data_IF_687410957279
#
_entry.id   IF_687410957279
#
_cell.length_a   1.000
_cell.length_b   1.000
_cell.length_c   1.000
_cell.angle_alpha   90.00
_cell.angle_beta   90.00
_cell.angle_gamma   90.00
#
_symmetry.space_group_name_H-M   'P 1'
#
loop_
_entity.id
_entity.type
_entity.pdbx_description
1 polymer ?
#
# COMPACT_ATOMS: atom_id res chain seq x y z
N UNK A 1 72.08 80.10 17.10
CA UNK A 1 70.92 78.97 18.21
C UNK A 1 70.21 78.16 18.28
N UNK A 2 69.89 77.21 19.26
CA UNK A 2 69.11 75.94 18.43
C UNK A 2 68.09 75.72 18.03
N UNK A 3 67.05 74.61 17.41
CA UNK A 3 66.04 73.72 17.35
C UNK A 3 64.80 74.18 17.23
N UNK A 4 63.28 73.82 16.56
CA UNK A 4 63.07 72.27 15.77
C UNK A 4 61.96 72.40 14.77
N UNK A 5 61.66 71.64 14.14
CA UNK A 5 60.40 70.37 14.22
C UNK A 5 59.18 71.13 13.43
N UNK A 6 58.90 70.32 12.39
CA UNK A 6 57.50 69.76 11.60
C UNK A 6 56.81 69.92 10.70
N UNK A 7 56.89 69.91 9.46
CA UNK A 7 55.02 69.08 8.63
C UNK A 7 54.52 70.03 8.18
N UNK A 8 53.97 70.05 6.91
CA UNK A 8 53.33 69.06 6.20
C UNK A 8 53.51 69.30 4.90
N UNK A 9 52.76 68.25 3.90
CA UNK A 9 53.00 68.54 2.00
C UNK A 9 51.70 68.16 1.86
N UNK A 10 50.86 68.60 0.83
CA UNK A 10 50.72 68.44 -0.61
C UNK A 10 48.57 68.32 -0.65
N UNK A 11 48.39 68.95 -1.62
CA UNK A 11 47.08 68.68 -2.61
C UNK A 11 46.92 67.68 -3.12
N UNK A 12 45.91 67.09 -4.12
CA UNK A 12 44.98 68.05 -4.66
C UNK A 12 43.51 67.15 -4.79
N UNK A 13 42.93 67.64 -5.78
CA UNK A 13 41.72 67.26 -6.16
C UNK A 13 41.29 66.19 -7.16
N UNK A 14 40.04 65.28 -7.14
CA UNK A 14 39.31 64.87 -8.12
C UNK A 14 39.43 64.50 -9.06
N UNK A 15 38.74 62.75 -9.05
CA UNK A 15 37.88 62.95 -10.34
C UNK A 15 37.08 61.41 -9.98
N UNK A 16 35.35 61.50 -10.10
CA UNK A 16 34.40 60.44 -10.12
C UNK A 16 34.31 59.45 -11.51
N UNK A 17 34.47 58.22 -11.03
CA UNK A 17 34.39 57.33 -11.79
C UNK A 17 33.17 56.11 -11.44
N UNK A 18 31.90 56.47 -11.83
CA UNK A 18 31.31 55.67 -11.18
C UNK A 18 31.97 54.15 -12.40
N UNK A 19 31.73 53.71 -10.95
CA UNK A 19 31.89 51.78 -11.15
C UNK A 19 30.47 51.12 -11.30
N UNK A 20 29.83 50.52 -12.52
CA UNK A 20 28.78 49.79 -12.61
C UNK A 20 29.10 48.42 -12.01
N UNK A 21 28.26 48.37 -11.15
CA UNK A 21 28.13 47.20 -10.45
C UNK A 21 27.70 45.56 -11.74
N UNK A 22 28.45 45.25 -12.02
CA UNK A 22 27.89 43.97 -12.21
C UNK A 22 27.02 43.19 -11.96
N UNK A 23 25.84 43.34 -12.46
CA UNK A 23 25.11 42.06 -11.72
C UNK A 23 25.40 40.58 -12.22
N UNK A 24 25.77 40.02 -11.61
CA UNK A 24 26.14 38.90 -11.51
C UNK A 24 24.62 38.29 -11.89
N UNK A 25 23.88 37.73 -13.20
CA UNK A 25 22.89 37.22 -13.70
C UNK A 25 22.95 36.20 -12.47
N UNK A 26 21.84 35.60 -12.27
CA UNK A 26 21.92 34.09 -11.20
C UNK A 26 21.75 33.28 -12.39
N UNK A 27 22.81 32.49 -12.17
CA UNK A 27 23.36 30.93 -13.12
C UNK A 27 22.32 30.13 -12.60
N UNK A 28 21.91 29.70 -13.72
CA UNK A 28 20.56 28.77 -13.52
C UNK A 28 21.72 27.60 -12.83
N UNK A 29 21.29 27.03 -11.81
CA UNK A 29 21.45 25.55 -11.36
C UNK A 29 21.85 24.70 -12.08
N UNK A 30 23.19 24.21 -12.59
CA UNK A 30 23.08 23.42 -13.48
C UNK A 30 22.40 22.17 -12.69
N UNK A 31 21.13 21.50 -13.77
CA UNK A 31 20.40 20.18 -13.29
C UNK A 31 21.24 19.48 -13.16
N UNK A 32 21.96 18.68 -12.28
CA UNK A 32 21.70 17.71 -11.86
C UNK A 32 21.08 16.30 -12.84
N UNK A 33 21.63 15.14 -13.34
CA UNK A 33 20.20 14.54 -14.11
C UNK A 33 19.34 14.25 -13.75
N UNK A 34 18.20 14.17 -13.48
CA UNK A 34 17.11 13.85 -12.95
C UNK A 34 16.71 12.61 -12.57
N UNK A 35 16.76 12.13 -11.12
CA UNK A 35 17.01 10.86 -10.56
C UNK A 35 15.28 10.39 -11.07
N UNK A 36 15.56 9.47 -12.19
CA UNK A 36 14.57 8.33 -12.29
C UNK A 36 14.26 7.43 -11.84
N UNK A 37 12.76 7.48 -10.76
CA UNK A 37 12.57 6.28 -10.26
C UNK A 37 11.81 5.44 -10.33
N UNK A 38 10.70 5.75 -11.78
CA UNK A 38 10.71 4.52 -12.55
C UNK A 38 10.61 5.02 -13.84
N UNK A 39 10.60 4.27 -15.11
CA UNK A 39 10.70 4.50 -16.37
C UNK A 39 10.12 2.69 -17.04
N UNK A 40 9.11 3.13 -17.57
CA UNK A 40 8.55 2.19 -18.40
C UNK A 40 8.31 2.53 -19.99
N UNK A 41 8.54 1.67 -20.40
CA UNK A 41 8.80 1.82 -22.42
C UNK A 41 7.45 0.46 -23.32
N UNK A 42 7.01 0.65 -24.30
CA UNK A 42 6.31 -0.53 -24.60
C UNK A 42 4.56 -0.14 -25.67
N UNK A 43 3.85 -1.01 -25.38
CA UNK A 43 2.88 -0.98 -26.39
C UNK A 43 1.91 -0.22 -24.97
N UNK A 44 0.84 0.19 -25.12
CA UNK A 44 -0.64 0.49 -24.57
C UNK A 44 -1.98 0.67 -25.21
N UNK A 45 -2.82 0.28 -24.48
CA UNK A 45 -4.20 0.11 -24.68
C UNK A 45 -5.04 1.38 -23.89
N UNK A 46 -5.94 1.60 -24.05
CA UNK A 46 -6.76 2.42 -23.31
C UNK A 46 -8.13 1.53 -22.02
N UNK A 47 -7.93 2.42 -20.68
CA UNK A 47 -9.01 2.20 -19.79
C UNK A 47 -9.68 3.06 -19.08
N UNK A 48 -10.76 2.72 -18.33
CA UNK A 48 -11.38 3.24 -17.51
C UNK A 48 -12.62 3.70 -17.81
N UNK A 49 -13.32 4.48 -17.03
CA UNK A 49 -14.87 5.17 -17.42
C UNK A 49 -16.32 4.48 -17.94
N UNK A 50 -16.97 5.49 -18.57
CA UNK A 50 -18.13 4.60 -18.41
C UNK A 50 -18.36 3.84 -19.95
N UNK A 51 -17.08 3.92 -20.59
CA UNK A 51 -17.47 2.97 -22.05
C UNK A 51 -16.19 1.79 -22.46
N UNK A 52 -15.57 1.75 -21.10
CA UNK A 52 -14.46 0.52 -20.91
C UNK A 52 -15.17 -0.33 -20.62
N UNK A 53 -15.85 -1.79 -21.49
CA UNK A 53 -16.71 -2.77 -21.23
C UNK A 53 -15.85 -4.01 -20.71
N UNK A 54 -14.45 -4.03 -21.00
CA UNK A 54 -13.07 -4.57 -20.42
C UNK A 54 -12.91 -4.96 -19.17
N UNK A 55 -13.34 -3.84 -18.31
CA UNK A 55 -13.62 -3.72 -16.80
C UNK A 55 -15.26 -4.25 -16.58
N UNK A 56 -15.23 -4.77 -15.29
CA UNK A 56 -16.06 -5.63 -14.86
C UNK A 56 -17.04 -4.02 -13.84
N UNK A 57 -18.47 -4.07 -13.92
CA UNK A 57 -19.10 -3.24 -13.61
C UNK A 57 -18.78 -2.65 -12.05
N UNK A 58 -18.23 -3.42 -11.03
CA UNK A 58 -18.45 -3.52 -10.09
C UNK A 58 -16.25 -3.22 -9.61
N UNK A 59 -15.76 -3.29 -10.39
CA UNK A 59 -14.44 -3.28 -10.75
C UNK A 59 -13.40 -1.92 -9.68
N UNK A 60 -12.68 -2.43 -8.78
CA UNK A 60 -12.19 -1.24 -7.88
C UNK A 60 -11.12 -0.85 -8.51
N UNK A 61 -9.93 -0.04 -8.00
CA UNK A 61 -8.52 0.57 -8.85
C UNK A 61 -7.51 0.23 -7.68
N UNK A 62 -6.67 -0.19 -7.92
CA UNK A 62 -5.46 -0.76 -7.10
C UNK A 62 -4.62 0.62 -6.62
N UNK A 63 -5.05 1.47 -6.81
CA UNK A 63 -4.34 2.82 -6.23
C UNK A 63 -5.54 3.47 -5.28
N UNK A 64 -6.73 3.13 -5.61
CA UNK A 64 -7.86 4.18 -5.05
C UNK A 64 -8.99 4.00 -4.61
N UNK A 65 -10.04 4.35 -3.62
CA UNK A 65 -10.97 3.61 -2.99
C UNK A 65 -12.20 4.65 -2.61
N UNK A 66 -13.26 3.73 -2.59
CA UNK A 66 -14.29 4.59 -2.47
C UNK A 66 -14.26 5.81 -1.04
N UNK A 67 -13.54 6.24 -0.39
CA UNK A 67 -13.29 7.51 0.20
C UNK A 67 -12.46 8.13 -0.31
N UNK A 68 -12.16 8.14 -1.61
CA UNK A 68 -11.12 8.89 -2.34
C UNK A 68 -12.14 10.09 -3.29
N UNK A 69 -13.60 9.65 -3.40
CA UNK A 69 -14.31 10.59 -4.22
C UNK A 69 -14.62 11.74 -3.33
N UNK A 70 -14.44 11.52 -1.93
CA UNK A 70 -14.36 12.93 -1.17
C UNK A 70 -13.16 13.84 -0.75
N UNK A 71 -12.47 13.50 -1.06
CA UNK A 71 -10.78 13.97 -1.18
C UNK A 71 -10.97 14.66 -2.05
N UNK A 72 -10.82 16.46 -2.18
CA UNK A 72 -10.64 17.23 -3.54
C UNK A 72 -9.31 17.03 -4.04
N UNK A 73 -8.79 16.45 -3.79
CA UNK A 73 -7.45 16.36 -4.08
C UNK A 73 -7.30 15.46 -5.71
N UNK A 74 -8.59 14.60 -5.48
CA UNK A 74 -8.82 13.22 -6.61
C UNK A 74 -10.12 13.20 -6.93
N UNK A 75 -11.31 13.85 -6.47
CA UNK A 75 -12.39 14.02 -6.46
C UNK A 75 -12.63 14.09 -8.54
N UNK A 76 -11.81 15.24 -8.90
CA UNK A 76 -11.75 15.61 -9.87
C UNK A 76 -11.77 14.33 -10.83
N UNK A 77 -10.57 13.45 -10.53
CA UNK A 77 -10.29 12.01 -11.37
C UNK A 77 -11.52 11.39 -11.63
N UNK A 78 -12.89 11.32 -11.19
CA UNK A 78 -13.78 10.44 -10.77
C UNK A 78 -15.23 11.26 -11.57
N UNK A 79 -16.03 10.40 -12.25
CA UNK A 79 -17.33 11.28 -12.20
C UNK A 79 -18.46 11.61 -11.05
N UNK A 80 -18.89 12.60 -11.24
CA UNK A 80 -19.61 12.90 -9.57
C UNK A 80 -20.81 11.77 -8.94
N UNK A 81 -21.37 10.84 -10.30
CA UNK A 81 -21.47 9.75 -9.86
C UNK A 81 -21.58 8.66 -10.97
N UNK A 82 -21.67 7.21 -10.43
CA UNK A 82 -21.21 6.20 -10.92
C UNK A 82 -22.00 5.88 -12.20
N UNK A 83 -21.94 5.58 -13.40
CA UNK A 83 -21.95 5.26 -14.57
C UNK A 83 -23.84 3.97 -14.13
N UNK A 84 -24.77 4.24 -14.40
CA UNK A 84 -26.00 3.13 -14.61
C UNK A 84 -25.39 1.73 -14.50
N UNK A 85 -25.81 1.19 -13.84
CA UNK A 85 -25.74 -0.21 -13.18
C UNK A 85 -23.93 -0.64 -13.41
N UNK A 86 -23.23 -0.03 -12.58
CA UNK A 86 -21.75 -0.14 -12.04
C UNK A 86 -21.78 0.03 -10.55
N UNK A 87 -20.87 -0.15 -10.00
CA UNK A 87 -20.56 -0.08 -8.79
C UNK A 87 -19.08 0.08 -8.41
N UNK A 88 -18.30 -0.03 -9.34
CA UNK A 88 -16.37 0.03 -8.94
C UNK A 88 -16.28 1.66 -9.19
N UNK A 89 -14.94 1.30 -8.68
CA UNK A 89 -14.21 2.87 -9.26
C UNK A 89 -13.38 3.00 -10.98
N UNK A 90 -13.32 1.85 -11.33
CA UNK A 90 -13.01 2.12 -12.51
C UNK A 90 -13.47 2.47 -13.35
N UNK A 91 -15.32 1.87 -13.50
CA UNK A 91 -15.99 2.56 -14.43
C UNK A 91 -16.36 4.12 -14.14
N UNK A 92 -15.70 4.82 -12.87
CA UNK A 92 -16.65 5.54 -12.56
C UNK A 92 -15.37 6.92 -12.93
N UNK A 93 -14.39 6.55 -13.31
CA UNK A 93 -12.94 7.08 -14.23
C UNK A 93 -13.21 8.13 -14.60
N UNK A 94 -13.22 9.61 -14.62
CA UNK A 94 -13.11 10.48 -15.93
C UNK A 94 -12.58 10.39 -17.05
N UNK A 95 -12.93 9.38 -18.18
CA UNK A 95 -12.09 9.80 -19.38
C UNK A 95 -11.76 10.72 -20.15
N UNK A 96 -11.93 12.03 -19.54
CA UNK A 96 -11.25 13.13 -19.95
C UNK A 96 -10.17 13.89 -18.88
N UNK A 97 -9.76 12.96 -17.83
CA UNK A 97 -8.75 13.19 -16.82
C UNK A 97 -7.52 12.47 -17.22
N UNK A 98 -6.18 13.02 -17.11
CA UNK A 98 -5.07 12.19 -17.41
C UNK A 98 -4.97 11.05 -15.91
N UNK A 99 -5.30 9.88 -16.40
CA UNK A 99 -4.31 8.79 -15.85
C UNK A 99 -3.94 7.86 -16.51
N UNK A 100 -3.27 6.65 -15.25
CA UNK A 100 -3.00 5.55 -15.90
C UNK A 100 -2.78 4.36 -15.25
N UNK A 101 -2.49 3.52 -15.84
CA UNK A 101 -2.27 1.91 -14.81
C UNK A 101 -0.91 1.20 -15.76
N UNK A 102 0.18 1.02 -15.00
CA UNK A 102 1.24 0.15 -15.67
C UNK A 102 1.38 -1.26 -14.58
N UNK A 103 2.49 -2.07 -14.54
CA UNK A 103 2.70 -2.64 -13.98
C UNK A 103 3.88 -2.53 -13.06
N UNK A 104 3.90 -2.39 -11.51
CA UNK A 104 4.66 -2.03 -10.81
C UNK A 104 5.11 -2.91 -9.84
N UNK A 105 6.71 -3.16 -9.89
CA UNK A 105 6.96 -3.59 -8.14
C UNK A 105 6.56 -2.87 -7.24
N UNK A 106 5.76 -2.97 -5.55
CA UNK A 106 5.26 -2.51 -5.23
C UNK A 106 6.79 -1.94 -4.16
N UNK A 107 7.43 -3.43 -4.45
CA UNK A 107 8.77 -3.19 -3.25
C UNK A 107 9.62 -1.85 -3.70
N UNK A 108 9.62 -1.51 -4.90
CA UNK A 108 10.27 -0.20 -5.60
C UNK A 108 9.64 1.01 -5.78
N UNK A 109 8.34 0.81 -6.02
CA UNK A 109 7.68 1.94 -6.65
C UNK A 109 6.18 1.89 -5.64
N UNK A 110 5.92 1.77 -4.09
CA UNK A 110 4.77 1.53 -2.88
C UNK A 110 3.62 2.50 -3.57
N UNK A 111 2.92 1.50 -3.56
CA UNK A 111 0.94 2.54 -3.60
C UNK A 111 0.86 3.92 -2.96
N UNK A 112 1.53 4.22 -2.06
CA UNK A 112 1.46 5.47 -1.74
C UNK A 112 2.42 6.38 -2.51
N UNK A 113 3.39 5.91 -2.91
CA UNK A 113 4.36 7.07 -3.66
C UNK A 113 3.48 6.96 -5.09
N UNK A 114 3.17 6.56 -5.64
CA UNK A 114 2.79 6.26 -6.80
C UNK A 114 0.86 6.97 -6.53
N UNK A 115 0.38 6.76 -5.77
CA UNK A 115 -0.80 8.15 -5.47
C UNK A 115 -0.22 9.58 -5.15
N UNK A 116 1.17 10.08 -4.88
CA UNK A 116 1.45 11.22 -4.54
C UNK A 116 2.23 11.81 -5.79
N UNK A 117 2.50 10.87 -7.18
CA UNK A 117 3.13 11.12 -8.18
C UNK A 117 2.63 10.93 -9.44
N UNK A 118 3.38 12.06 -10.43
CA UNK A 118 2.75 12.32 -10.92
C UNK A 118 3.93 12.21 -12.41
N UNK A 119 3.70 11.27 -13.52
CA UNK A 119 4.88 10.21 -14.07
C UNK A 119 4.47 11.48 -15.28
N UNK A 120 5.23 11.77 -16.41
CA UNK A 120 5.45 12.72 -17.27
C UNK A 120 5.07 11.16 -18.60
N UNK A 121 3.94 11.31 -19.24
CA UNK A 121 3.87 10.11 -20.44
C UNK A 121 4.42 10.53 -21.89
N UNK A 122 5.01 9.71 -22.43
CA UNK A 122 5.57 10.43 -23.39
C UNK A 122 5.20 9.93 -24.79
N UNK A 123 4.77 10.34 -25.76
CA UNK A 123 4.70 9.24 -26.96
C UNK A 123 6.22 9.96 -28.01
N UNK A 124 6.77 8.69 -28.27
CA UNK A 124 8.24 8.95 -28.30
C UNK A 124 8.10 8.59 -30.27
N UNK A 125 6.98 8.75 -30.77
CA UNK A 125 7.26 9.12 -32.09
C UNK A 125 7.01 10.47 -32.48
N UNK A 126 6.12 11.35 -31.67
CA UNK A 126 6.06 12.71 -31.73
C UNK A 126 6.49 13.99 -31.05
N UNK A 127 7.16 12.99 -29.96
CA UNK A 127 7.48 13.78 -28.54
C UNK A 127 6.13 14.37 -27.87
N UNK A 128 5.18 14.79 -27.97
CA UNK A 128 4.00 15.20 -27.26
C UNK A 128 4.32 14.58 -25.53
N UNK A 129 4.21 15.12 -24.55
CA UNK A 129 4.11 14.86 -23.46
C UNK A 129 3.19 15.59 -22.34
N UNK A 130 2.34 14.63 -21.85
CA UNK A 130 1.48 14.93 -21.16
C UNK A 130 1.60 14.66 -19.33
N UNK A 131 1.00 15.34 -18.52
CA UNK A 131 1.64 14.53 -17.17
C UNK A 131 -0.04 14.21 -16.74
N UNK A 132 0.21 12.42 -16.10
CA UNK A 132 -0.65 11.63 -15.42
C UNK A 132 -0.13 11.01 -14.54
N UNK A 133 -1.79 10.72 -14.18
CA UNK A 133 -1.46 10.19 -12.79
C UNK A 133 -1.89 8.61 -12.51
N UNK A 134 -1.07 8.00 -12.10
CA UNK A 134 -1.18 6.58 -11.77
C UNK A 134 -2.52 6.20 -10.71
N UNK A 135 -3.39 5.63 -11.38
CA UNK A 135 -4.87 4.93 -10.62
C UNK A 135 -4.63 3.54 -10.62
N UNK A 136 -4.38 2.57 -11.31
CA UNK A 136 -4.39 1.58 -11.02
C UNK A 136 -3.05 0.45 -11.95
N UNK A 137 -3.15 -0.89 -11.58
CA UNK A 137 -1.88 -2.00 -11.64
C UNK A 137 -2.51 -2.30 -13.26
N UNK A 138 -1.75 -2.30 -14.15
CA UNK A 138 -2.04 -2.30 -15.45
C UNK A 138 -2.11 -3.61 -16.05
N UNK A 139 -2.08 -3.76 -17.44
CA UNK A 139 -2.84 -4.76 -18.31
C UNK A 139 -2.00 -5.75 -18.16
N UNK A 140 -3.20 -7.41 -18.67
CA UNK A 140 -2.56 -8.22 -18.22
C UNK A 140 -1.17 -8.79 -19.31
N UNK A 141 -0.19 -9.74 -18.60
CA UNK A 141 1.05 -10.14 -18.84
C UNK A 141 0.64 -10.50 -20.45
N UNK A 142 -0.06 -11.30 -20.65
CA UNK A 142 -0.03 -12.06 -21.94
C UNK A 142 -0.58 -11.20 -23.02
N UNK A 143 -0.75 -9.61 -22.89
CA UNK A 143 -1.50 -8.78 -23.73
C UNK A 143 -0.09 -7.87 -24.32
N UNK A 144 0.93 -7.94 -23.93
CA UNK A 144 2.27 -7.31 -24.18
C UNK A 144 2.79 -5.99 -24.19
N UNK A 145 0.97 -5.76 -23.27
CA UNK A 145 1.07 -3.86 -23.15
C UNK A 145 1.97 -3.46 -21.73
N UNK A 146 2.21 -2.99 -21.66
CA UNK A 146 3.14 -2.20 -20.58
C UNK A 146 2.29 -0.89 -19.51
N UNK A 147 1.32 -0.41 -19.94
CA UNK A 147 0.42 0.33 -20.17
C UNK A 147 -1.22 0.74 -20.66
N UNK A 148 -2.15 1.03 -19.74
CA UNK A 148 -3.31 1.29 -20.54
C UNK A 148 -3.90 2.84 -19.62
N UNK A 149 -3.86 3.56 -20.85
CA UNK A 149 -4.31 5.18 -20.64
C UNK A 149 -5.81 5.28 -20.61
N UNK A 150 -5.91 6.53 -19.61
CA UNK A 150 -7.40 6.86 -20.56
C UNK A 150 -7.53 7.75 -21.77
N UNK A 151 -8.23 7.85 -22.36
CA UNK A 151 -9.08 8.04 -23.83
C UNK A 151 -8.39 9.05 -23.66
N UNK A 152 -8.69 9.87 -23.02
CA UNK A 152 -8.38 11.81 -23.18
C UNK A 152 -6.70 11.49 -22.83
N UNK A 153 -6.13 11.08 -22.22
CA UNK A 153 -4.56 10.83 -22.45
C UNK A 153 -4.02 10.87 -23.41
N UNK A 154 -4.68 9.59 -24.03
CA UNK A 154 -4.30 8.85 -25.01
C UNK A 154 -4.59 9.65 -26.96
N UNK A 155 -5.56 10.35 -26.03
CA UNK A 155 -5.85 11.18 -27.23
C UNK A 155 -5.30 12.68 -27.33
N UNK A 156 -4.63 12.74 -26.15
CA UNK A 156 -3.97 14.09 -26.00
C UNK A 156 -2.22 13.76 -26.84
N UNK A 157 -2.19 12.72 -26.46
CA UNK A 157 -0.72 11.91 -26.79
C UNK A 157 -0.90 11.62 -28.74
N UNK A 158 -2.05 11.52 -28.90
CA UNK A 158 -2.18 11.00 -30.42
C UNK A 158 -1.56 9.18 -30.96
N UNK A 159 -1.98 8.83 -29.51
CA UNK A 159 -1.58 7.66 -29.65
C UNK A 159 -3.07 6.50 -29.80
N UNK A 160 -2.97 5.98 -29.88
CA UNK A 160 -3.57 4.48 -30.64
C UNK A 160 -3.56 2.72 -29.61
N UNK A 161 -4.51 2.29 -29.62
CA UNK A 161 -4.16 0.64 -28.87
C UNK A 161 -2.59 0.28 -29.97
N UNK A 162 -1.81 -0.13 -28.90
CA UNK A 162 -0.43 -1.27 -29.31
C UNK A 162 -0.04 0.02 -29.80
N UNK A 163 0.00 1.30 -29.97
CA UNK A 163 1.26 2.52 -29.81
C UNK A 163 2.24 2.56 -29.02
N UNK A 164 3.18 2.94 -29.24
CA UNK A 164 4.27 2.75 -27.96
C UNK A 164 4.28 3.93 -27.19
N UNK A 165 4.79 3.94 -25.73
CA UNK A 165 4.42 4.94 -25.01
C UNK A 165 5.56 5.10 -24.41
N UNK A 166 5.88 6.05 -23.45
CA UNK A 166 7.36 5.97 -22.15
C UNK A 166 6.37 6.61 -21.20
N UNK A 167 6.46 6.12 -20.12
CA UNK A 167 5.90 6.85 -19.18
C UNK A 167 7.53 6.95 -17.79
N UNK A 168 7.68 8.09 -17.55
CA UNK A 168 8.53 8.04 -16.41
C UNK A 168 8.19 9.11 -15.13
N UNK A 169 8.80 8.68 -13.94
CA UNK A 169 8.29 9.01 -12.47
C UNK A 169 9.57 9.42 -12.08
N UNK A 170 10.30 10.91 -12.00
CA UNK A 170 11.40 11.23 -11.04
C UNK A 170 11.07 11.53 -9.77
N UNK A 171 12.11 12.30 -9.76
CA UNK A 171 12.39 12.39 -7.78
C UNK A 171 11.84 13.81 -7.43
N UNK A 172 11.87 14.76 -8.90
CA UNK A 172 11.36 16.03 -8.95
C UNK A 172 9.65 16.29 -9.10
N UNK A 173 9.10 15.32 -9.68
CA UNK A 173 7.88 15.35 -9.82
C UNK A 173 6.66 14.03 -8.89
N UNK A 174 7.62 13.33 -7.84
CA UNK A 174 7.08 13.11 -6.91
C UNK A 174 7.23 14.57 -5.84
N UNK A 175 6.30 14.41 -4.78
CA UNK A 175 6.27 15.54 -4.25
C UNK A 175 7.41 15.28 -3.09
N UNK A 176 8.41 15.99 -2.71
CA UNK A 176 9.32 15.39 -2.07
C UNK A 176 9.36 15.76 -0.67
N UNK A 177 9.80 14.86 0.35
CA UNK A 177 9.39 14.74 1.76
C UNK A 177 10.79 15.26 2.34
N UNK A 178 11.30 16.32 3.05
CA UNK A 178 12.79 16.33 3.54
C UNK A 178 12.77 15.17 4.40
N UNK A 179 13.86 14.67 4.49
CA UNK A 179 14.50 13.76 4.64
C UNK A 179 15.02 13.48 5.58
N UNK A 180 14.09 12.79 6.74
CA UNK A 180 14.18 12.92 8.19
C UNK A 180 15.18 11.45 7.99
N UNK A 181 16.36 11.63 9.17
CA UNK A 181 17.29 10.39 9.36
C UNK A 181 16.41 9.41 9.46
N UNK A 182 17.06 8.67 8.94
CA UNK A 182 16.94 6.76 9.59
C UNK A 182 16.28 6.11 10.34
N UNK A 183 15.38 6.24 11.11
CA UNK A 183 15.65 4.99 11.71
C UNK A 183 14.10 3.73 11.37
N UNK A 184 14.43 2.80 11.03
CA UNK A 184 13.45 1.53 10.44
C UNK A 184 12.20 1.60 11.31
N UNK A 185 11.29 1.56 10.29
CA UNK A 185 9.96 1.12 10.48
C UNK A 185 9.32 1.75 9.43
N UNK A 186 8.31 0.56 8.63
CA UNK A 186 6.91 0.71 8.48
C UNK A 186 6.19 1.19 7.10
N UNK A 187 5.07 0.62 6.65
CA UNK A 187 4.77 1.52 5.32
C UNK A 187 3.57 2.12 5.89
N UNK A 188 3.37 3.34 5.03
CA UNK A 188 2.10 4.14 5.59
C UNK A 188 0.83 3.60 4.61
N UNK A 189 -0.24 3.03 5.02
CA UNK A 189 -1.49 3.56 5.45
C UNK A 189 -1.85 4.40 7.02
N UNK A 190 -1.90 5.73 6.53
CA UNK A 190 -2.14 6.28 8.28
C UNK A 190 -3.22 5.24 9.26
N UNK A 191 -3.05 4.04 9.02
CA UNK A 191 -3.23 3.19 10.06
C UNK A 191 -2.81 3.78 11.72
N UNK A 192 -3.59 4.36 12.03
CA UNK A 192 -3.30 5.04 13.69
C UNK A 192 -2.96 3.63 14.71
N UNK A 193 -3.20 2.46 14.40
CA UNK A 193 -2.27 1.30 14.48
C UNK A 193 -1.40 0.93 14.20
N UNK A 194 -0.18 1.02 14.78
CA UNK A 194 1.41 0.71 14.28
C UNK A 194 1.25 -0.87 14.12
N UNK A 195 1.64 -1.37 12.99
CA UNK A 195 1.97 -2.73 13.57
C UNK A 195 2.65 -3.26 14.31
N UNK A 196 1.75 -4.24 15.49
CA UNK A 196 2.68 -4.93 16.25
C UNK A 196 3.89 -5.40 16.03
N UNK A 197 4.96 -5.46 16.87
CA UNK A 197 6.29 -6.03 16.85
C UNK A 197 6.16 -7.45 16.32
N UNK A 198 6.60 -7.63 15.71
CA UNK A 198 6.94 -9.49 14.89
C UNK A 198 8.29 -9.64 15.78
N UNK A 199 7.84 -10.43 16.81
CA UNK A 199 9.37 -10.88 17.46
C UNK A 199 10.24 -11.64 16.35
N UNK A 200 9.61 -13.02 15.35
CA UNK A 200 9.97 -13.79 14.31
C UNK A 200 9.45 -13.64 13.24
N UNK A 201 9.72 -13.53 12.07
CA UNK A 201 9.56 -14.33 10.55
C UNK A 201 9.70 -15.36 10.85
N UNK A 202 9.15 -16.48 10.75
CA UNK A 202 9.25 -17.95 10.70
C UNK A 202 8.54 -18.61 9.51
N UNK A 203 9.19 -18.60 8.30
CA UNK A 203 8.15 -18.35 7.06
C UNK A 203 8.00 -20.30 6.74
N UNK A 204 6.57 -20.40 6.79
CA UNK A 204 5.87 -22.20 6.76
C UNK A 204 5.94 -22.10 5.38
N UNK A 205 5.83 -23.98 5.06
CA UNK A 205 6.06 -23.44 3.65
C UNK A 205 4.75 -24.14 3.00
N UNK A 206 3.89 -23.64 4.37
CA UNK A 206 2.11 -23.95 3.73
C UNK A 206 1.76 -23.24 3.53
N UNK A 207 1.93 -22.68 2.34
CA UNK A 207 1.08 -21.29 1.67
C UNK A 207 0.87 -21.23 0.39
N UNK A 208 0.44 -20.64 -0.32
CA UNK A 208 0.37 -20.49 -1.62
C UNK A 208 -0.50 -18.70 -2.15
N UNK A 209 -0.67 -19.03 -3.03
CA UNK A 209 -0.92 -17.95 -4.16
C UNK A 209 -2.53 -17.48 -3.59
N UNK A 210 -3.02 -16.11 -3.14
CA UNK A 210 -4.73 -15.78 -2.83
C UNK A 210 -5.48 -16.27 -3.73
N UNK A 211 -4.97 -16.21 -5.08
CA UNK A 211 -5.46 -15.92 -6.56
C UNK A 211 -5.81 -14.75 -7.02
N UNK A 212 -5.95 -13.56 -6.03
CA UNK A 212 -6.38 -12.41 -6.33
C UNK A 212 -7.29 -11.85 -5.30
N UNK A 213 -7.51 -13.23 -4.51
CA UNK A 213 -8.84 -12.90 -3.65
C UNK A 213 -8.11 -11.25 -2.58
N UNK A 214 -9.21 -10.99 -2.12
CA UNK A 214 -8.88 -9.81 -1.42
C UNK A 214 -9.08 -10.18 -0.01
N UNK A 215 -8.23 -9.79 1.09
CA UNK A 215 -8.04 -10.28 2.52
C UNK A 215 -9.64 -9.42 3.41
N UNK A 216 -10.48 -10.00 3.63
CA UNK A 216 -11.88 -9.35 3.73
C UNK A 216 -12.37 -10.14 5.11
N UNK A 217 -11.25 -10.92 5.86
CA UNK A 217 -12.25 -11.72 6.87
C UNK A 217 -10.63 -11.89 7.87
N UNK A 218 -10.76 -12.22 9.17
CA UNK A 218 -9.80 -12.18 10.27
C UNK A 218 -10.79 -13.09 10.94
N UNK A 219 -9.50 -14.76 10.85
CA UNK A 219 -9.99 -15.57 11.94
C UNK A 219 -9.50 -16.15 13.22
N UNK A 220 -10.04 -16.21 14.24
CA UNK A 220 -9.56 -16.46 15.00
C UNK A 220 -9.26 -17.54 15.36
N UNK A 221 -8.09 -18.14 15.99
CA UNK A 221 -8.13 -20.11 16.36
C UNK A 221 -7.62 -20.20 18.19
N UNK A 222 -7.90 -21.25 18.62
CA UNK A 222 -6.85 -21.72 19.49
C UNK A 222 -5.74 -22.55 19.16
N UNK A 223 -4.67 -22.78 19.43
CA UNK A 223 -3.60 -23.70 19.12
C UNK A 223 -3.66 -25.34 19.59
N UNK A 224 -4.52 -25.29 20.81
CA UNK A 224 -4.59 -26.06 21.79
C UNK A 224 -2.93 -26.88 21.88
N UNK A 225 -2.33 -26.33 21.76
CA UNK A 225 -0.66 -27.02 22.09
C UNK A 225 0.45 -25.72 22.34
N UNK A 226 1.36 -26.07 23.10
CA UNK A 226 2.31 -25.34 23.02
C UNK A 226 3.01 -24.46 22.15
N UNK A 227 3.66 -22.58 21.73
CA UNK A 227 4.37 -22.49 21.26
C UNK A 227 4.97 -23.23 20.08
N UNK A 228 6.36 -24.29 20.68
CA UNK A 228 7.10 -24.96 20.05
C UNK A 228 6.38 -25.94 19.21
N UNK A 229 5.48 -26.91 19.57
CA UNK A 229 4.82 -27.72 19.51
C UNK A 229 3.91 -27.20 17.79
N UNK A 230 3.25 -25.81 17.86
CA UNK A 230 2.65 -25.44 16.90
C UNK A 230 3.81 -24.54 16.18
N UNK A 231 4.70 -23.95 16.28
CA UNK A 231 5.70 -23.46 15.04
C UNK A 231 6.25 -24.55 14.57
N UNK A 232 6.91 -25.65 15.12
CA UNK A 232 7.22 -27.37 14.60
C UNK A 232 6.21 -27.81 13.94
N UNK A 233 5.05 -27.95 14.09
CA UNK A 233 4.09 -28.18 13.06
C UNK A 233 3.68 -27.37 11.67
N UNK A 234 3.84 -26.32 12.34
CA UNK A 234 3.53 -25.19 10.88
C UNK A 234 4.78 -25.57 9.95
N UNK A 235 5.75 -25.84 10.50
CA UNK A 235 6.93 -25.88 9.36
C UNK A 235 6.96 -26.97 8.61
N UNK A 236 6.20 -28.09 8.58
CA UNK A 236 6.15 -29.15 8.58
C UNK A 236 5.88 -29.58 6.87
N UNK A 237 6.38 -29.82 6.15
CA UNK A 237 5.99 -29.95 4.39
C UNK A 237 4.77 -30.98 4.14
N UNK A 238 4.81 -31.72 5.04
CA UNK A 238 4.41 -33.18 4.74
C UNK A 238 3.06 -33.24 6.15
N UNK A 239 2.02 -34.11 5.67
CA UNK A 239 1.30 -34.49 6.60
C UNK A 239 0.17 -33.89 6.35
N UNK A 240 -0.48 -32.56 7.68
CA UNK A 240 -1.55 -32.07 7.60
C UNK A 240 -1.31 -31.07 6.46
N UNK A 241 -0.40 -30.40 6.26
CA UNK A 241 0.32 -29.10 5.83
C UNK A 241 -0.78 -27.78 5.83
N UNK A 242 -0.77 -27.47 7.09
CA UNK A 242 -1.53 -26.48 8.03
C UNK A 242 -0.45 -25.48 8.53
N UNK A 243 -1.01 -24.00 8.52
CA UNK A 243 -0.32 -22.75 8.49
C UNK A 243 -1.33 -21.83 8.97
N UNK A 244 -0.77 -20.89 9.76
CA UNK A 244 -1.34 -19.62 9.73
C UNK A 244 -0.87 -18.46 9.63
N UNK A 245 -0.83 -17.31 9.17
CA UNK A 245 -0.49 -16.14 9.75
C UNK A 245 0.62 -15.68 10.48
N UNK A 246 -0.40 -15.65 12.11
CA UNK A 246 0.28 -15.24 13.15
C UNK A 246 -0.25 -16.24 14.29
N UNK A 247 0.65 -15.97 15.03
CA UNK A 247 0.94 -17.17 15.82
C UNK A 247 0.63 -16.05 17.35
N UNK A 248 0.33 -15.89 18.33
CA UNK A 248 0.41 -15.23 19.47
C UNK A 248 0.50 -15.68 20.57
N UNK A 249 2.17 -16.22 21.03
CA UNK A 249 1.66 -16.63 22.59
C UNK A 249 1.37 -15.99 23.90
N UNK A 250 1.46 -17.18 24.81
CA UNK A 250 0.67 -16.19 26.21
C UNK A 250 1.49 -15.49 26.77
N UNK A 251 2.61 -14.88 26.53
CA UNK A 251 3.01 -13.99 27.07
C UNK A 251 2.86 -12.65 26.05
N UNK A 252 2.05 -12.85 24.78
CA UNK A 252 2.13 -11.62 23.81
C UNK A 252 2.90 -11.62 22.55
N UNK A 253 3.59 -11.97 22.31
CA UNK A 253 5.05 -12.04 21.67
C UNK A 253 4.23 -12.86 20.50
N UNK A 254 4.31 -12.33 19.29
CA UNK A 254 3.48 -12.48 17.78
C UNK A 254 4.59 -12.96 17.01
N UNK A 255 4.40 -13.96 16.63
CA UNK A 255 5.42 -14.96 15.43
C UNK A 255 4.58 -14.39 14.08
N UNK A 256 5.42 -14.35 13.16
CA UNK A 256 4.47 -14.46 11.59
C UNK A 256 5.22 -15.57 11.06
N UNK A 257 3.87 -16.74 10.66
CA UNK A 257 4.41 -17.77 9.85
C UNK A 257 4.43 -17.25 7.78
N UNK A 258 3.96 -16.58 7.61
CA UNK A 258 2.81 -16.61 6.30
C UNK A 258 2.80 -15.23 6.24
N UNK A 259 3.25 -14.55 4.47
CA UNK A 259 3.10 -13.13 4.88
C UNK A 259 1.39 -12.94 4.74
N UNK A 260 1.13 -11.60 4.72
CA UNK A 260 -0.10 -11.58 4.67
C UNK A 260 -0.66 -11.28 3.08
N UNK A 261 0.03 -10.69 1.52
CA UNK A 261 -0.27 -11.13 0.83
C UNK A 261 -0.61 -12.81 0.08
N UNK A 262 -0.09 -13.95 1.01
CA UNK A 262 0.15 -14.98 0.37
C UNK A 262 -0.97 -16.07 1.76
N UNK A 263 -1.69 -16.66 0.85
CA UNK A 263 -2.37 -17.91 1.59
C UNK A 263 -2.46 -18.91 2.47
N UNK A 264 -2.28 -18.33 3.23
CA UNK A 264 -2.04 -19.95 4.69
C UNK A 264 -3.82 -20.65 4.76
N UNK A 265 -2.82 -22.13 5.32
CA UNK A 265 -3.59 -23.22 5.33
C UNK A 265 -4.23 -23.43 6.90
N UNK A 266 -5.70 -22.57 7.17
CA UNK A 266 -5.69 -22.08 8.54
C UNK A 266 -7.60 -22.62 8.91
N UNK A 267 -8.06 -22.11 7.57
CA UNK A 267 -9.70 -22.41 7.91
C UNK A 267 -9.89 -23.20 6.23
N UNK A 268 -10.42 -24.05 6.53
CA UNK A 268 -10.82 -24.71 4.91
C UNK A 268 -12.17 -24.00 4.54
N UNK A 269 -12.45 -23.96 3.27
CA UNK A 269 -13.20 -22.99 2.59
C UNK A 269 -13.56 -21.05 3.29
N UNK A 270 -12.23 -20.81 3.92
CA UNK A 270 -12.41 -19.48 3.81
C UNK A 270 -10.74 -18.69 4.10
N UNK A 271 -9.61 -19.76 3.55
CA UNK A 271 -7.92 -19.60 3.28
C UNK A 271 -8.04 -18.53 2.42
N UNK A 272 -8.94 -18.56 1.15
CA UNK A 272 -7.90 -17.40 0.26
C UNK A 272 -7.90 -15.98 0.65
N UNK A 273 -9.44 -15.63 1.13
CA UNK A 273 -9.82 -14.18 1.45
C UNK A 273 -9.56 -13.86 3.08
N UNK A 274 -8.99 -14.44 4.06
CA UNK A 274 -8.60 -14.30 5.53
C UNK A 274 -7.28 -14.41 6.11
N UNK A 275 -6.80 -13.48 7.22
CA UNK A 275 -6.16 -13.29 7.62
C UNK A 275 -6.47 -14.65 9.02
N UNK A 276 -5.72 -15.63 9.29
CA UNK A 276 -5.66 -16.69 10.45
C UNK A 276 -4.83 -15.89 11.72
N UNK A 277 -4.85 -15.89 13.00
CA UNK A 277 -4.02 -15.55 13.92
C UNK A 277 -4.27 -16.79 14.82
N UNK A 278 -3.54 -17.23 15.03
CA UNK A 278 -3.30 -18.59 16.57
C UNK A 278 -2.83 -18.01 17.39
N UNK A 279 -3.68 -18.41 18.86
CA UNK A 279 -3.21 -17.89 20.08
C UNK A 279 -3.13 -19.33 20.37
N UNK A 280 -1.75 -19.15 20.99
CA UNK A 280 -1.70 -20.28 22.17
C UNK A 280 -2.47 -20.60 23.46
N UNK A 281 -3.03 -21.27 23.77
CA UNK A 281 -3.69 -21.95 24.70
C UNK A 281 -4.71 -22.94 24.63
N UNK A 282 -5.10 -24.08 25.72
CA UNK A 282 -5.95 -25.12 25.46
C UNK A 282 -7.32 -24.31 25.50
N UNK A 283 -8.46 -25.51 25.42
CA UNK A 283 -9.99 -25.60 25.51
C UNK A 283 -10.54 -24.56 26.59
N UNK A 284 -9.92 -24.23 27.76
CA UNK A 284 -10.44 -23.70 28.89
C UNK A 284 -9.91 -22.86 29.32
N UNK A 285 -8.39 -22.26 28.52
CA UNK A 285 -7.92 -21.37 28.64
C UNK A 285 -8.63 -19.98 28.40
N UNK A 286 -8.48 -18.71 29.45
CA UNK A 286 -8.56 -17.74 28.41
C UNK A 286 -7.87 -16.86 28.44
N UNK A 287 -7.82 -15.79 27.31
CA UNK A 287 -6.51 -15.09 26.73
C UNK A 287 -5.77 -14.41 27.87
N UNK A 288 -4.48 -14.54 28.27
CA UNK A 288 -3.83 -13.37 29.10
C UNK A 288 -4.11 -12.29 28.76
N UNK A 289 -3.92 -11.70 29.88
CA UNK A 289 -3.76 -10.06 29.55
C UNK A 289 -2.77 -9.70 28.23
N UNK A 290 -1.63 -10.26 28.57
CA UNK A 290 -0.85 -9.79 27.32
C UNK A 290 -0.85 -9.78 25.67
N UNK A 291 -1.55 -11.61 25.57
CA UNK A 291 -2.16 -12.38 24.43
C UNK A 291 -3.25 -11.63 24.47
N UNK A 292 -3.93 -10.83 24.84
CA UNK A 292 -5.20 -10.34 24.64
C UNK A 292 -4.42 -8.37 24.35
N UNK A 293 -3.70 -8.06 24.72
CA UNK A 293 -3.38 -6.42 24.34
C UNK A 293 -2.56 -7.08 22.55
N UNK A 294 -1.95 -7.89 22.57
CA UNK A 294 -1.58 -8.23 21.39
C UNK A 294 -2.23 -8.21 20.41
N UNK A 295 -3.35 -9.11 20.51
CA UNK A 295 -4.39 -9.34 19.50
C UNK A 295 -5.17 -8.58 19.03
N UNK A 296 -6.04 -7.70 20.29
CA UNK A 296 -6.38 -6.39 19.84
C UNK A 296 -5.32 -5.36 19.06
N UNK A 297 -4.32 -5.90 19.51
CA UNK A 297 -3.28 -4.15 18.65
C UNK A 297 -3.07 -5.11 17.44
N UNK A 298 -2.99 -6.54 16.95
CA UNK A 298 -2.82 -7.15 15.42
C UNK A 298 -3.96 -6.64 14.92
N UNK A 299 -5.03 -7.28 15.14
CA UNK A 299 -6.41 -7.19 14.81
C UNK A 299 -6.91 -5.59 14.17
N UNK A 300 -6.56 -4.24 15.26
CA UNK A 300 -6.55 -3.18 14.67
C UNK A 300 -5.67 -2.99 13.44
N UNK A 301 -4.61 -3.24 13.74
CA UNK A 301 -3.97 -3.03 12.64
C UNK A 301 -4.57 -3.60 11.31
N UNK A 302 -4.86 -4.70 11.24
CA UNK A 302 -5.48 -5.63 10.60
C UNK A 302 -6.84 -4.67 9.66
N UNK A 303 -7.52 -4.32 10.60
CA UNK A 303 -8.87 -3.59 10.05
C UNK A 303 -8.69 -2.66 9.27
N UNK A 304 -7.56 -1.88 9.79
CA UNK A 304 -7.13 -0.33 8.92
C UNK A 304 -5.75 -0.45 7.90
N UNK A 305 -5.36 -1.79 7.77
CA UNK A 305 -4.67 -2.09 6.55
C UNK A 305 -5.16 -2.33 6.02
N UNK A 306 -6.22 -3.58 5.75
CA UNK A 306 -7.24 -4.33 4.82
C UNK A 306 -8.14 -3.25 4.30
N UNK A 307 -9.17 -2.81 5.48
CA UNK A 307 -10.29 -2.42 5.34
C UNK A 307 -11.15 -3.22 5.76
N UNK A 308 -10.60 -4.36 6.68
CA UNK A 308 -11.71 -5.09 7.26
C UNK A 308 -12.91 -4.94 7.87
N UNK A 309 -14.54 -4.90 7.72
CA UNK A 309 -15.36 -4.72 8.72
C UNK A 309 -14.76 -5.18 10.14
N UNK A 310 -15.20 -4.70 11.47
CA UNK A 310 -15.20 -5.41 12.63
C UNK A 310 -16.40 -6.64 12.25
N UNK A 311 -17.41 -6.41 12.15
CA UNK A 311 -18.04 -7.93 11.88
C UNK A 311 -17.45 -8.69 11.17
N UNK A 312 -16.52 -8.77 10.50
CA UNK A 312 -15.94 -9.75 9.73
C UNK A 312 -14.60 -10.40 10.63
N UNK A 313 -14.56 -10.46 11.77
CA UNK A 313 -13.49 -10.92 12.90
C UNK A 313 -14.53 -12.38 13.23
N UNK A 314 -13.92 -13.16 12.78
CA UNK A 314 -14.61 -15.02 13.35
C UNK A 314 -13.98 -15.43 14.02
N UNK A 315 -14.32 -16.13 15.18
CA UNK A 315 -13.94 -17.83 15.37
C UNK A 315 -14.13 -18.72 14.37
N UNK A 316 -13.06 -19.48 13.94
CA UNK A 316 -12.60 -20.09 13.33
C UNK A 316 -14.19 -21.48 13.00
N UNK A 317 -14.95 -21.96 13.93
CA UNK A 317 -16.10 -22.62 13.77
C UNK A 317 -17.09 -21.64 13.14
N UNK A 318 -17.05 -20.52 13.66
CA UNK A 318 -18.04 -19.44 12.78
C UNK A 318 -18.09 -18.71 11.94
N UNK A 319 -16.66 -19.33 11.17
CA UNK A 319 -16.29 -18.54 9.96
C UNK A 319 -17.41 -18.70 9.23
N UNK A 320 -17.99 -18.00 7.93
CA UNK A 320 -18.48 -17.78 6.98
C UNK A 320 -18.08 -18.52 5.87
N UNK A 321 -18.42 -19.70 5.03
CA UNK A 321 -17.61 -20.55 4.57
C UNK A 321 -16.56 -21.43 4.95
N UNK A 322 -16.48 -21.82 5.91
CA UNK A 322 -15.90 -23.29 6.88
C UNK A 322 -17.16 -24.51 6.42
N UNK A 323 -15.95 -25.20 6.25
CA UNK A 323 -16.60 -26.61 5.25
C UNK A 323 -15.75 -27.41 5.91
N UNK A 324 -15.15 -27.70 6.71
CA UNK A 324 -14.42 -29.15 7.16
C UNK A 324 -15.68 -29.95 7.93
N UNK A 325 -15.54 -31.21 6.71
CA UNK A 325 -16.22 -32.39 7.83
C UNK A 325 -15.83 -32.79 9.23
N UNK A 326 -16.68 -32.47 9.81
CA UNK A 326 -16.61 -33.07 11.13
C UNK A 326 -16.34 -31.57 12.31
N UNK A 327 -16.59 -30.72 12.03
CA UNK A 327 -16.05 -29.25 12.68
C UNK A 327 -15.26 -29.35 13.22
N UNK A 328 -15.09 -28.09 14.15
CA UNK A 328 -14.25 -27.72 15.14
C UNK A 328 -14.63 -26.66 16.53
N UNK A 329 -14.35 -27.29 17.40
CA UNK A 329 -14.65 -26.14 18.35
C UNK A 329 -13.56 -24.84 18.48
N UNK A 330 -12.65 -25.01 17.86
CA UNK A 330 -11.72 -23.47 17.72
C UNK A 330 -12.60 -22.34 17.45
N UNK A 331 -12.30 -21.23 18.16
CA UNK A 331 -11.04 -21.14 19.13
C UNK A 331 -11.69 -21.40 20.68
N UNK A 332 -12.41 -22.12 20.92
CA UNK A 332 -13.24 -23.11 22.62
C UNK A 332 -13.90 -22.08 23.13
N UNK A 333 -13.21 -21.03 24.32
CA UNK A 333 -13.75 -20.23 25.19
C UNK A 333 -12.47 -19.04 25.59
N UNK A 334 -11.58 -19.30 24.63
CA UNK A 334 -10.71 -18.04 24.65
C UNK A 334 -11.01 -16.70 24.77
N UNK A 335 -12.38 -16.53 24.32
CA UNK A 335 -12.30 -14.97 24.32
C UNK A 335 -13.27 -15.09 25.04
N UNK A 336 -13.97 -15.56 25.86
CA UNK A 336 -14.98 -15.94 26.89
C UNK A 336 -15.55 -17.11 26.95
N UNK A 337 -15.88 -16.78 28.11
CA UNK A 337 -16.99 -17.97 28.75
C UNK A 337 -18.38 -19.08 27.75
N UNK A 338 -18.27 -18.75 26.75
CA UNK A 338 -19.04 -19.59 25.95
C UNK A 338 -18.77 -19.41 24.50
N UNK A 339 -18.12 -20.86 23.91
CA UNK A 339 -18.56 -21.23 23.06
C UNK A 339 -19.48 -20.63 21.80
N UNK A 340 -19.58 -19.33 20.97
CA UNK A 340 -20.24 -18.58 20.60
C UNK A 340 -19.62 -17.56 19.29
N UNK A 341 -19.66 -17.00 18.75
CA UNK A 341 -19.80 -16.31 17.63
C UNK A 341 -19.77 -14.40 18.26
N UNK A 342 -20.86 -14.80 19.12
CA UNK A 342 -21.62 -13.81 19.92
C UNK A 342 -20.47 -13.17 20.78
N UNK A 343 -19.69 -13.93 21.50
CA UNK A 343 -18.36 -14.09 22.72
C UNK A 343 -17.49 -13.45 22.27
N UNK A 344 -17.11 -13.72 20.90
CA UNK A 344 -15.94 -13.11 19.97
C UNK A 344 -15.82 -12.00 19.76
N UNK A 345 -17.71 -11.74 19.25
CA UNK A 345 -17.76 -10.15 18.57
C UNK A 345 -17.93 -9.36 20.08
N UNK A 346 -18.74 -9.91 20.70
CA UNK A 346 -18.18 -9.04 22.28
C UNK A 346 -16.93 -8.36 22.79
N UNK A 347 -15.82 -9.45 22.50
CA UNK A 347 -14.67 -9.41 22.81
C UNK A 347 -14.02 -8.19 22.07
N UNK A 348 -14.23 -8.39 20.93
CA UNK A 348 -13.84 -7.28 19.58
C UNK A 348 -14.19 -6.32 20.13
N UNK A 349 -15.53 -6.04 20.36
CA UNK A 349 -16.16 -4.92 20.72
C UNK A 349 -15.62 -4.26 21.88
N UNK A 350 -15.25 -4.55 23.40
CA UNK A 350 -14.59 -4.33 24.09
C UNK A 350 -13.17 -3.81 23.96
N UNK A 351 -12.77 -4.68 22.59
CA UNK A 351 -11.00 -4.26 23.01
C UNK A 351 -10.16 -3.87 21.94
N UNK A 352 -10.81 -4.05 20.70
CA UNK A 352 -10.66 -3.49 19.76
C UNK A 352 -10.87 -2.13 19.17
#
# INVERSE_FOLDING_TARGET
>A
MARTAKSTDRKRAAQSVKAARKIKQPQKPSEEPEKILFRVEGKMSTFGGPLDFGMQPDEGLALFSKLDLEDPKYADLFLPAPPPGTSGLGRRLNPNKFYFACRWNYLDTPKEFLRRSLACVENPQNGRKVDARPVDWGPYESTGRVADLSPGLAAALGLNTDDVVTITISARRAIPVKAARTKRAGHGSSNPHAKPAIKEFIESPNHSSRNGAKIDKIVLHCTEASLPSTLAEFKKSEGRQVSAHYVIDRNGEIYQMVKDSDRANHCMGANESSIGIEHVGGENDPLTAPQAAASAALIRWLIEQYGIPRTNIFGHDFTPGYSRPGGTSCPDKLFGAGHAQATIAAWVEANV
#
